data_IF_327053335646
#
_entry.id   IF_327053335646
#
_cell.length_a   1.000
_cell.length_b   1.000
_cell.length_c   1.000
_cell.angle_alpha   90.00
_cell.angle_beta   90.00
_cell.angle_gamma   90.00
#
_symmetry.space_group_name_H-M   'P 1'
#
loop_
_entity.id
_entity.type
_entity.pdbx_description
1 polymer ?
#
# COMPACT_ATOMS: atom_id res chain seq x y z
N UNK A 1 15.72 9.47 -0.89
CA UNK A 1 15.79 9.36 -2.68
C UNK A 1 14.35 9.95 -3.02
N UNK A 2 13.67 9.80 -3.07
CA UNK A 2 12.28 9.94 -3.56
C UNK A 2 12.12 11.58 -3.25
N UNK A 3 12.06 11.99 -2.43
CA UNK A 3 11.81 13.48 -2.34
C UNK A 3 13.37 14.17 -3.22
N UNK A 4 14.25 14.04 -3.32
CA UNK A 4 14.76 14.36 -4.80
C UNK A 4 14.74 13.84 -6.19
N UNK A 5 13.86 13.22 -5.75
CA UNK A 5 13.33 12.41 -7.51
C UNK A 5 12.03 13.33 -7.82
N UNK A 6 11.31 13.78 -6.74
CA UNK A 6 9.91 14.88 -7.16
C UNK A 6 10.03 15.85 -6.51
N UNK A 7 11.47 16.46 -6.06
CA UNK A 7 11.50 17.92 -5.61
C UNK A 7 11.09 18.21 -4.17
N UNK A 8 9.82 17.56 -3.89
CA UNK A 8 9.34 17.80 -2.83
C UNK A 8 9.74 16.67 -1.58
N UNK A 9 9.91 17.77 -0.63
CA UNK A 9 10.31 17.19 0.83
C UNK A 9 9.27 16.05 1.74
N UNK A 10 8.34 16.21 1.13
CA UNK A 10 6.78 15.49 1.99
C UNK A 10 7.22 13.74 1.82
N UNK A 11 8.05 13.50 0.42
CA UNK A 11 8.35 12.16 0.54
C UNK A 11 10.16 11.88 1.48
N UNK A 12 10.41 12.90 1.82
CA UNK A 12 11.79 12.45 3.11
C UNK A 12 10.86 10.95 3.72
N UNK A 13 11.77 10.75 4.63
CA UNK A 13 11.75 9.44 5.02
C UNK A 13 11.33 9.85 6.57
N UNK A 14 11.22 11.12 7.35
CA UNK A 14 10.97 11.20 8.78
C UNK A 14 9.18 12.20 7.99
N UNK A 15 9.34 12.78 6.98
CA UNK A 15 7.79 13.09 6.11
C UNK A 15 7.09 12.03 6.42
N UNK A 16 7.61 10.70 5.84
CA UNK A 16 6.84 9.79 5.41
C UNK A 16 6.22 8.90 7.07
N UNK A 17 7.06 9.14 7.81
CA UNK A 17 6.84 8.46 9.26
C UNK A 17 5.33 9.05 9.94
N UNK A 18 4.60 9.75 9.93
CA UNK A 18 3.47 9.97 10.46
C UNK A 18 2.32 9.09 10.23
N UNK A 19 2.82 9.06 8.55
CA UNK A 19 1.31 8.47 7.92
C UNK A 19 1.40 6.68 7.80
N UNK A 20 3.11 6.62 7.95
CA UNK A 20 3.15 5.02 8.26
C UNK A 20 2.78 4.49 9.37
N UNK A 21 3.14 5.17 10.50
CA UNK A 21 2.72 4.91 11.97
C UNK A 21 0.89 5.10 11.75
N UNK A 22 0.65 5.80 11.19
CA UNK A 22 -0.74 6.29 11.64
C UNK A 22 -1.77 4.88 10.69
N UNK A 23 -0.93 4.39 9.28
CA UNK A 23 -1.54 3.02 8.66
C UNK A 23 -1.44 1.41 9.38
N UNK A 24 -0.06 1.60 10.20
CA UNK A 24 1.10 0.84 10.79
C UNK A 24 0.25 0.82 12.88
N UNK A 25 -0.92 0.16 12.48
CA UNK A 25 -1.29 -1.05 13.32
C UNK A 25 -0.08 -1.89 13.61
N UNK A 26 -0.26 -2.10 15.18
CA UNK A 26 0.87 -3.30 15.49
C UNK A 26 -0.03 -4.27 16.58
N UNK A 27 0.00 -5.60 16.00
CA UNK A 27 -1.06 -6.36 17.57
C UNK A 27 -0.17 -7.92 17.63
N UNK A 28 -0.21 -8.63 19.03
CA UNK A 28 0.04 -9.71 19.19
C UNK A 28 -0.08 -11.25 18.06
N UNK A 29 1.28 -12.05 18.14
CA UNK A 29 1.15 -12.77 17.07
C UNK A 29 -0.20 -14.26 17.61
N UNK A 30 -0.57 -14.73 16.56
CA UNK A 30 -1.73 -15.89 16.93
C UNK A 30 -1.51 -16.69 17.58
N UNK A 31 -0.59 -17.66 18.01
CA UNK A 31 -0.23 -18.05 18.93
C UNK A 31 0.48 -17.48 20.35
N UNK A 32 0.29 -16.32 20.62
CA UNK A 32 0.62 -15.54 21.85
C UNK A 32 1.97 -15.79 22.15
N UNK A 33 3.17 -15.66 21.73
CA UNK A 33 4.38 -16.51 22.04
C UNK A 33 4.74 -14.98 22.76
N UNK A 34 6.46 -14.84 23.68
CA UNK A 34 6.81 -13.67 23.96
C UNK A 34 8.13 -13.24 22.72
N UNK A 35 7.38 -11.59 22.42
CA UNK A 35 8.06 -11.47 21.21
C UNK A 35 9.36 -10.36 21.78
N UNK A 36 9.56 -10.36 22.95
CA UNK A 36 10.45 -9.60 23.70
C UNK A 36 12.10 -9.72 22.47
N UNK A 37 12.65 -8.95 22.38
CA UNK A 37 13.71 -8.71 21.56
C UNK A 37 13.38 -9.23 20.06
N UNK A 38 12.36 -9.32 19.33
CA UNK A 38 11.86 -9.45 18.17
C UNK A 38 11.65 -8.60 16.98
N UNK A 39 11.35 -7.52 17.56
CA UNK A 39 11.40 -6.23 16.77
C UNK A 39 11.55 -4.71 17.68
N UNK A 40 11.35 -3.31 17.33
CA UNK A 40 11.72 -2.47 18.25
C UNK A 40 10.62 -1.84 18.30
N UNK A 41 9.71 -1.71 19.45
CA UNK A 41 8.49 -0.79 19.12
C UNK A 41 8.66 0.68 19.09
N UNK A 42 9.83 1.44 19.10
CA UNK A 42 9.64 2.82 18.55
C UNK A 42 9.55 2.80 16.61
N UNK A 43 9.89 1.62 15.98
CA UNK A 43 9.57 1.51 14.90
C UNK A 43 8.48 1.29 13.80
N UNK A 44 7.07 1.75 15.28
CA UNK A 44 5.77 1.39 14.89
C UNK A 44 5.07 2.03 15.12
N UNK A 45 3.31 2.02 14.36
CA UNK A 45 2.68 2.25 15.49
C UNK A 45 1.68 1.38 15.95
N UNK A 46 0.79 2.16 17.07
CA UNK A 46 0.04 1.00 17.87
C UNK A 46 -0.60 0.13 17.99
N UNK A 47 -1.46 -0.40 16.39
CA UNK A 47 -2.76 -0.76 16.29
C UNK A 47 -3.21 -1.58 15.31
N UNK A 48 -2.42 -3.03 15.36
CA UNK A 48 -2.99 -3.74 14.04
C UNK A 48 -1.72 -4.62 13.59
N UNK A 49 -1.06 -4.52 13.22
CA UNK A 49 0.74 -5.19 12.68
C UNK A 49 0.97 -6.80 13.48
N UNK A 50 1.42 -7.71 13.04
CA UNK A 50 2.04 -8.71 13.92
C UNK A 50 3.39 -9.15 13.65
N UNK A 51 3.74 -9.58 14.89
CA UNK A 51 4.83 -10.83 14.22
C UNK A 51 4.38 -12.36 13.87
N UNK A 52 5.51 -13.41 13.26
CA UNK A 52 5.21 -14.34 12.87
C UNK A 52 4.23 -15.36 14.20
N UNK A 53 3.08 -15.28 14.04
CA UNK A 53 2.28 -16.38 14.56
C UNK A 53 2.98 -18.37 14.47
N UNK A 54 3.45 -18.48 13.92
CA UNK A 54 3.77 -20.10 13.42
C UNK A 54 5.49 -20.16 13.48
N UNK A 55 6.02 -20.11 14.42
CA UNK A 55 7.65 -19.77 14.19
C UNK A 55 8.07 -21.66 13.54
N UNK A 56 8.84 -22.03 12.88
CA UNK A 56 9.63 -22.72 12.15
C UNK A 56 10.92 -23.27 12.97
N UNK A 57 10.80 -24.56 12.76
CA UNK A 57 12.26 -25.17 13.77
C UNK A 57 13.30 -24.54 12.57
N UNK A 58 13.20 -23.99 11.72
CA UNK A 58 14.69 -23.41 11.67
C UNK A 58 15.04 -21.97 11.78
N UNK A 59 14.10 -21.02 12.87
CA UNK A 59 14.11 -19.98 13.08
C UNK A 59 15.44 -19.83 13.80
N UNK A 60 15.56 -20.26 15.28
CA UNK A 60 16.65 -20.09 16.18
C UNK A 60 17.87 -20.54 15.71
N UNK A 61 17.80 -21.42 14.44
CA UNK A 61 19.41 -21.82 13.55
C UNK A 61 19.57 -20.54 12.81
N UNK A 62 18.99 -19.86 12.30
CA UNK A 62 18.99 -19.14 11.34
C UNK A 62 19.19 -17.30 12.23
N UNK A 63 18.69 -17.03 13.70
CA UNK A 63 19.08 -15.99 14.45
C UNK A 63 20.40 -16.70 14.95
N UNK A 64 21.03 -18.10 15.57
CA UNK A 64 22.01 -18.03 16.10
C UNK A 64 22.96 -18.19 14.93
N UNK A 65 23.26 -18.67 13.85
CA UNK A 65 23.74 -17.88 12.32
C UNK A 65 24.43 -16.56 12.64
N UNK A 66 23.78 -15.22 13.33
CA UNK A 66 23.98 -14.09 13.29
C UNK A 66 25.03 -13.61 14.31
N UNK A 67 25.30 -14.69 15.54
CA UNK A 67 25.84 -14.54 16.71
C UNK A 67 27.14 -15.44 16.27
N UNK A 68 26.86 -16.42 15.23
CA UNK A 68 28.55 -16.90 14.50
C UNK A 68 28.97 -16.25 13.81
N UNK A 69 28.68 -15.31 12.52
CA UNK A 69 29.01 -14.62 11.81
C UNK A 69 28.39 -13.30 11.70
N UNK A 70 28.67 -12.09 13.01
CA UNK A 70 28.47 -11.02 12.46
C UNK A 70 28.49 -10.06 11.79
N UNK A 71 29.85 -10.38 11.11
CA UNK A 71 30.16 -9.22 10.46
C UNK A 71 29.54 -9.35 8.54
N UNK A 72 28.81 -10.50 8.76
CA UNK A 72 28.12 -10.90 7.33
C UNK A 72 26.50 -10.99 7.63
N UNK A 73 25.96 -11.22 8.40
CA UNK A 73 24.82 -11.37 8.88
C UNK A 73 24.40 -10.88 10.07
N UNK A 74 24.63 -10.03 10.41
CA UNK A 74 24.43 -9.32 11.61
C UNK A 74 22.78 -9.31 12.47
N UNK A 75 22.36 -9.52 13.14
CA UNK A 75 21.10 -9.26 13.75
C UNK A 75 20.67 -7.88 13.67
N UNK A 76 19.50 -7.98 12.95
CA UNK A 76 18.97 -6.79 13.01
C UNK A 76 17.49 -7.04 13.83
N UNK A 77 17.32 -5.94 14.30
CA UNK A 77 16.08 -6.00 15.35
C UNK A 77 14.83 -5.25 14.87
N UNK A 78 15.23 -4.75 14.40
CA UNK A 78 13.54 -4.32 13.06
C UNK A 78 14.59 -3.29 11.46
N UNK A 79 13.84 -4.53 10.60
CA UNK A 79 14.41 -4.13 8.74
C UNK A 79 13.42 -2.53 8.89
N UNK A 80 12.05 -2.16 9.49
CA UNK A 80 11.20 -1.50 9.02
C UNK A 80 12.24 0.52 10.22
N UNK A 81 12.86 0.05 10.86
CA UNK A 81 13.48 1.23 11.40
C UNK A 81 14.00 2.07 10.43
N UNK A 82 14.04 2.06 8.86
CA UNK A 82 15.22 2.76 8.21
C UNK A 82 16.11 1.92 8.04
N UNK A 83 16.83 1.17 8.38
CA UNK A 83 18.24 0.71 8.55
C UNK A 83 17.78 -1.59 8.05
N UNK A 84 17.81 -1.35 6.79
CA UNK A 84 17.30 -3.17 6.40
C UNK A 84 18.00 -3.96 6.37
N UNK A 85 19.45 -3.70 6.40
CA UNK A 85 20.35 -4.85 6.51
C UNK A 85 20.87 -5.99 7.35
N UNK A 86 20.90 -6.99 7.30
CA UNK A 86 21.04 -8.25 8.56
C UNK A 86 19.88 -9.12 8.50
N UNK A 87 19.54 -10.02 9.77
CA UNK A 87 18.80 -11.06 9.66
C UNK A 87 17.96 -10.86 10.75
N UNK A 88 16.74 -10.89 10.57
CA UNK A 88 15.76 -9.98 11.88
C UNK A 88 13.65 -10.97 11.73
N UNK A 89 13.27 -10.90 12.68
CA UNK A 89 12.19 -11.10 12.27
C UNK A 89 11.24 -10.32 11.69
N UNK A 90 10.21 -10.80 10.62
CA UNK A 90 9.97 -10.34 9.80
C UNK A 90 8.72 -9.71 9.97
N UNK A 91 7.81 -9.14 10.48
CA UNK A 91 6.14 -8.32 10.60
C UNK A 91 5.74 -9.10 9.23
N UNK A 92 4.20 -9.18 9.70
CA UNK A 92 3.50 -9.93 8.52
C UNK A 92 1.59 -8.70 8.90
N UNK A 93 1.04 -8.68 7.65
CA UNK A 93 -0.31 -8.10 7.71
C UNK A 93 -0.91 -9.16 7.48
N UNK A 94 -1.03 -9.51 9.52
CA UNK A 94 -2.00 -11.07 9.95
C UNK A 94 -2.59 -10.42 11.00
N UNK A 95 -3.71 -10.24 11.28
CA UNK A 95 -4.26 -10.14 12.67
C UNK A 95 -5.60 -11.28 12.90
N UNK A 96 -5.28 -12.19 14.34
CA UNK A 96 -6.31 -12.60 15.08
C UNK A 96 -6.02 -13.92 13.97
N UNK A 97 -4.73 -14.45 13.86
CA UNK A 97 -4.97 -15.78 13.11
C UNK A 97 -5.23 -15.23 11.14
N UNK A 98 -5.44 -14.61 11.42
CA UNK A 98 -6.03 -14.00 9.42
C UNK A 98 -5.49 -12.80 8.98
N UNK A 99 -5.38 -12.52 7.44
CA UNK A 99 -4.67 -12.04 6.51
C UNK A 99 -5.35 -10.73 7.00
N UNK A 100 -4.73 -9.65 7.32
CA UNK A 100 -5.00 -8.11 7.30
C UNK A 100 -5.15 -7.74 6.25
N UNK A 101 -6.45 -7.04 5.23
CA UNK A 101 -5.99 -6.71 3.65
C UNK A 101 -6.52 -5.65 3.70
N UNK A 102 -6.34 -4.61 2.33
CA UNK A 102 -7.10 -3.31 2.22
C UNK A 102 -8.13 -3.57 2.65
N UNK A 103 -8.93 -4.87 2.55
CA UNK A 103 -10.36 -4.37 2.04
C UNK A 103 -10.73 -4.65 3.38
N UNK A 104 -10.43 -5.54 4.05
CA UNK A 104 -10.53 -5.63 6.08
C UNK A 104 -10.64 -4.45 6.56
N UNK A 105 -9.42 -3.60 5.94
CA UNK A 105 -9.08 -2.26 7.51
C UNK A 105 -9.72 -1.31 6.32
N UNK A 106 -9.99 -1.45 5.78
CA UNK A 106 -10.73 0.06 5.11
C UNK A 106 -11.94 0.09 4.29
N UNK A 107 -12.38 -1.17 4.18
CA UNK A 107 -13.73 -1.36 3.38
C UNK A 107 -14.37 -3.02 4.26
N UNK A 108 -13.64 -3.13 5.67
CA UNK A 108 -14.57 -3.57 6.57
C UNK A 108 -16.27 -3.23 6.75
N UNK A 109 -17.08 -4.41 7.56
CA UNK A 109 -18.67 -3.93 7.46
C UNK A 109 -18.67 -2.80 8.43
N UNK A 110 -17.65 -2.38 9.12
CA UNK A 110 -17.67 -1.13 9.77
C UNK A 110 -17.49 -0.13 9.10
N UNK A 111 -17.38 0.16 7.82
CA UNK A 111 -16.77 0.92 6.69
C UNK A 111 -17.86 1.30 5.34
N UNK A 112 -18.46 -0.50 5.11
CA UNK A 112 -18.88 -0.20 3.89
C UNK A 112 -20.28 0.00 3.59
N UNK A 113 -21.05 0.45 5.27
CA UNK A 113 -22.20 1.12 5.66
C UNK A 113 -22.35 2.76 5.59
N UNK A 114 -21.09 3.17 5.50
CA UNK A 114 -21.66 4.35 5.17
C UNK A 114 -22.32 5.24 3.90
N UNK A 115 -23.42 5.95 4.48
CA UNK A 115 -24.13 6.51 3.04
C UNK A 115 -23.55 7.50 1.87
N UNK A 116 -22.09 7.22 2.05
CA UNK A 116 -20.96 8.50 1.22
C UNK A 116 -20.51 7.62 0.00
N UNK A 117 -20.16 5.97 0.93
CA UNK A 117 -19.27 5.67 0.53
C UNK A 117 -20.16 4.18 -0.65
N UNK A 118 -19.67 4.04 -1.81
CA UNK A 118 -20.00 3.08 -2.91
C UNK A 118 -19.45 2.85 -3.62
N UNK A 119 -19.56 1.20 -3.20
CA UNK A 119 -18.56 0.34 -4.06
C UNK A 119 -18.72 -0.58 -5.11
N UNK A 120 -18.81 -0.69 -6.23
CA UNK A 120 -19.32 -0.97 -7.63
C UNK A 120 -18.24 -2.13 -8.04
N UNK A 121 -18.79 -3.41 -7.33
CA UNK A 121 -17.34 -4.83 -7.54
C UNK A 121 -17.71 -5.46 -9.37
N UNK A 122 -17.21 -5.94 -9.79
CA UNK A 122 -16.99 -6.12 -11.26
C UNK A 122 -17.22 -5.22 -12.04
N UNK A 123 -17.34 -4.64 -12.17
CA UNK A 123 -17.03 -3.21 -12.93
C UNK A 123 -15.15 -2.80 -13.29
N UNK A 124 -15.18 -3.07 -14.75
CA UNK A 124 -13.72 -2.38 -14.73
C UNK A 124 -13.85 -1.72 -15.55
N UNK A 125 -12.82 -0.30 -14.97
CA UNK A 125 -12.66 0.95 -15.73
C UNK A 125 -12.16 0.36 -17.05
N UNK A 126 -12.72 1.05 -18.50
CA UNK A 126 -11.77 0.81 -19.51
C UNK A 126 -10.79 2.11 -19.97
N UNK A 127 -11.71 3.13 -19.70
CA UNK A 127 -10.90 4.41 -19.90
C UNK A 127 -11.75 5.91 -18.95
N UNK A 128 -10.67 7.28 -18.56
CA UNK A 128 -11.20 8.39 -18.53
C UNK A 128 -11.89 8.86 -19.86
N UNK A 129 -12.70 9.83 -19.47
CA UNK A 129 -13.57 10.52 -20.05
C UNK A 129 -13.55 12.28 -20.74
N UNK A 130 -13.21 13.06 -21.08
CA UNK A 130 -12.96 14.26 -21.14
C UNK A 130 -14.23 14.71 -21.25
N UNK A 131 -14.26 16.25 -20.14
CA UNK A 131 -15.02 17.09 -20.38
C UNK A 131 -15.21 17.81 -22.19
N UNK A 132 -16.19 17.64 -22.83
CA UNK A 132 -16.38 18.22 -24.01
C UNK A 132 -16.48 19.54 -23.99
N UNK A 133 -15.65 20.36 -22.80
CA UNK A 133 -15.12 21.95 -23.07
C UNK A 133 -13.69 22.24 -23.55
N UNK A 134 -14.03 22.63 -24.86
CA UNK A 134 -13.05 22.72 -25.79
C UNK A 134 -12.54 24.35 -25.80
N UNK A 135 -11.83 25.06 -24.86
CA UNK A 135 -11.37 26.48 -24.90
C UNK A 135 -9.98 26.35 -25.07
N UNK A 136 -9.45 27.47 -26.41
CA UNK A 136 -7.98 27.36 -26.63
C UNK A 136 -7.00 27.77 -25.21
N UNK A 137 -6.29 26.87 -24.97
CA UNK A 137 -5.52 27.60 -23.96
C UNK A 137 -5.97 26.60 -21.99
N UNK A 138 -6.94 25.93 -22.17
CA UNK A 138 -7.46 25.48 -21.05
C UNK A 138 -7.16 24.45 -20.89
N UNK A 139 -5.81 23.47 -20.16
CA UNK A 139 -5.92 22.43 -19.83
C UNK A 139 -7.23 21.54 -19.21
N UNK A 140 -6.79 19.94 -19.86
CA UNK A 140 -8.39 19.04 -20.17
C UNK A 140 -8.85 19.05 -18.73
N UNK A 141 -9.81 18.97 -18.82
CA UNK A 141 -10.97 18.67 -17.46
C UNK A 141 -11.30 16.93 -17.85
N UNK A 142 -11.45 16.64 -16.38
CA UNK A 142 -11.96 14.81 -16.33
C UNK A 142 -13.01 14.87 -16.08
N UNK A 143 -14.42 14.64 -15.91
CA UNK A 143 -15.43 14.25 -15.10
C UNK A 143 -15.82 13.25 -15.14
N UNK A 144 -15.73 12.32 -16.37
CA UNK A 144 -16.53 10.58 -15.38
C UNK A 144 -15.26 10.10 -15.97
N UNK A 145 -16.34 8.20 -15.74
CA UNK A 145 -14.97 7.03 -16.65
C UNK A 145 -16.05 6.52 -17.13
N UNK A 146 -15.47 5.71 -18.02
CA UNK A 146 -16.55 4.57 -18.72
C UNK A 146 -16.01 3.24 -18.49
N UNK A 147 -16.96 2.32 -17.82
CA UNK A 147 -16.60 0.85 -17.30
C UNK A 147 -17.64 -0.10 -18.22
N UNK A 148 -17.25 -1.39 -18.42
CA UNK A 148 -17.93 -2.62 -18.17
C UNK A 148 -17.93 -3.51 -17.20
N UNK A 149 -19.56 -3.79 -17.34
CA UNK A 149 -20.25 -4.89 -16.31
C UNK A 149 -20.68 -5.69 -17.47
N UNK A 150 -22.02 -6.38 -16.74
CA UNK A 150 -23.14 -7.17 -17.54
C UNK A 150 -23.17 -6.02 -18.61
N UNK A 151 -23.46 -5.03 -18.24
CA UNK A 151 -23.87 -3.75 -19.04
C UNK A 151 -22.60 -2.55 -19.42
N UNK A 152 -22.56 -1.62 -20.40
CA UNK A 152 -21.83 -0.46 -20.17
C UNK A 152 -22.47 0.37 -19.08
N UNK A 153 -21.62 1.45 -18.19
CA UNK A 153 -21.74 2.58 -17.89
C UNK A 153 -20.98 3.41 -17.60
N UNK A 154 -21.49 4.88 -17.44
CA UNK A 154 -20.41 6.08 -17.29
C UNK A 154 -20.91 6.58 -16.06
N UNK A 155 -19.94 7.34 -15.12
CA UNK A 155 -20.59 7.90 -14.01
C UNK A 155 -19.81 9.52 -14.19
N UNK A 156 -20.03 10.56 -13.26
CA UNK A 156 -19.93 11.93 -13.34
C UNK A 156 -19.14 12.07 -11.94
N UNK A 157 -18.25 12.67 -11.76
CA UNK A 157 -16.98 12.90 -10.78
C UNK A 157 -16.78 13.98 -10.65
N UNK A 158 -15.87 14.75 -9.62
CA UNK A 158 -15.38 15.68 -9.75
C UNK A 158 -14.38 16.20 -10.19
N UNK A 159 -13.49 14.40 -9.27
CA UNK A 159 -11.67 14.20 -9.36
C UNK A 159 -11.63 12.65 -9.50
N UNK A 160 -10.99 12.34 -10.10
CA UNK A 160 -10.46 10.73 -10.28
C UNK A 160 -9.01 10.15 -10.00
N UNK A 161 -9.38 9.25 -9.53
CA UNK A 161 -8.27 9.08 -8.30
C UNK A 161 -8.15 7.78 -9.16
N UNK A 162 -6.80 7.59 -9.42
CA UNK A 162 -6.33 6.38 -10.55
C UNK A 162 -6.05 4.95 -9.95
N UNK A 163 -6.10 4.87 -9.17
CA UNK A 163 -5.52 2.95 -7.75
C UNK A 163 -5.54 1.93 -8.69
N UNK A 164 -5.53 1.92 -9.84
CA UNK A 164 -5.91 0.59 -11.06
C UNK A 164 -4.32 -0.21 -10.66
N UNK A 165 -3.43 -0.02 -10.01
CA UNK A 165 -2.11 -0.71 -10.02
C UNK A 165 -1.13 0.00 -11.13
N UNK A 166 0.03 -0.56 -10.85
CA UNK A 166 0.83 0.19 -11.93
C UNK A 166 0.99 -0.21 -13.15
N UNK A 167 0.11 -1.23 -13.76
CA UNK A 167 -0.15 -1.65 -15.22
C UNK A 167 -1.35 -1.36 -15.36
N UNK A 168 -2.43 -1.02 -14.60
CA UNK A 168 -3.73 -1.26 -14.76
C UNK A 168 -4.44 0.02 -15.23
N UNK A 169 -3.31 1.79 -14.28
CA UNK A 169 -3.62 2.86 -14.24
C UNK A 169 -2.88 3.25 -15.67
N UNK A 170 -1.97 2.36 -16.04
CA UNK A 170 -1.22 3.16 -17.38
C UNK A 170 -1.82 2.65 -18.67
N UNK A 171 -2.51 1.29 -18.51
CA UNK A 171 -3.26 0.94 -19.39
C UNK A 171 -4.86 2.19 -19.76
N UNK A 172 -5.66 2.51 -18.52
CA UNK A 172 -6.83 2.99 -18.87
C UNK A 172 -6.32 4.46 -19.12
N UNK A 173 -4.89 5.28 -18.72
CA UNK A 173 -4.32 6.19 -19.52
C UNK A 173 -4.71 6.58 -20.74
N UNK A 174 -3.87 5.10 -21.41
CA UNK A 174 -3.31 5.47 -22.77
C UNK A 174 -5.00 4.82 -23.32
N UNK A 175 -6.07 4.03 -22.87
CA UNK A 175 -6.80 4.07 -23.46
C UNK A 175 -7.79 5.26 -23.85
N UNK A 176 -7.59 6.36 -22.63
CA UNK A 176 -7.88 7.81 -22.77
C UNK A 176 -7.24 8.92 -23.58
N UNK A 177 -6.54 8.45 -24.11
CA UNK A 177 -5.96 9.43 -25.22
C UNK A 177 -5.10 10.25 -24.40
N UNK A 178 -4.56 9.76 -23.22
CA UNK A 178 -3.11 10.43 -22.06
C UNK A 178 -2.11 9.69 -22.14
N UNK A 179 -0.90 9.86 -22.63
CA UNK A 179 0.26 9.27 -22.93
C UNK A 179 0.75 9.24 -24.27
N UNK A 180 1.97 9.10 -24.86
CA UNK A 180 2.72 9.47 -25.44
C UNK A 180 1.95 8.85 -27.51
N UNK A 181 1.85 10.06 -27.79
CA UNK A 181 1.79 9.99 -29.53
C UNK A 181 2.99 9.52 -30.17
N UNK A 182 2.86 8.53 -30.91
CA UNK A 182 4.08 8.37 -31.65
C UNK A 182 3.92 9.36 -32.73
N UNK A 183 5.18 9.43 -33.05
CA UNK A 183 5.84 10.58 -34.29
C UNK A 183 5.00 9.49 -35.63
N UNK A 184 4.34 10.46 -36.16
CA UNK A 184 4.23 10.02 -37.62
C UNK A 184 5.53 10.46 -38.22
#
# INVERSE_FOLDING_TARGET
RYAKASSDEGWEWEALQPYIRKNERFVAPANYHDITGQFDPAAYGFDGINLPGFPRGTDNLIIQATSELPDEFPFNLDYNSGYQLGIGWAPMTVGNGTRSSLQVSHLGPQYIGRRNLHVLINAHVTRILRSCIEYNHVPPTFGAVKFTQDTRGEVGLKEIICSAGSVGTRHILLNSGIGDRPSC
#
